data_IF_258105305407
#
_entry.id   IF_258105305407
#
_cell.length_a   1.000
_cell.length_b   1.000
_cell.length_c   1.000
_cell.angle_alpha   90.00
_cell.angle_beta   90.00
_cell.angle_gamma   90.00
#
_symmetry.space_group_name_H-M   'P 1'
#
loop_
_entity.id
_entity.type
_entity.pdbx_description
1 polymer ?
#
# COMPACT_ATOMS: atom_id res chain seq x y z
N UNK A 1 15.98 16.71 -24.12
CA UNK A 1 14.49 16.44 -23.47
C UNK A 1 14.69 15.35 -22.91
N UNK A 2 14.07 15.29 -21.86
CA UNK A 2 14.03 13.99 -20.53
C UNK A 2 12.91 13.30 -20.98
N UNK A 3 13.72 12.00 -20.68
CA UNK A 3 13.11 10.59 -21.07
C UNK A 3 12.81 10.18 -19.70
N UNK A 4 11.42 9.79 -19.50
CA UNK A 4 10.96 9.18 -18.30
C UNK A 4 10.34 7.61 -18.83
N UNK A 5 11.24 7.06 -18.19
CA UNK A 5 10.76 5.65 -17.91
C UNK A 5 9.54 5.11 -17.05
N UNK A 6 8.29 4.91 -17.29
CA UNK A 6 7.47 4.48 -16.52
C UNK A 6 7.34 2.95 -16.16
N UNK A 7 7.70 2.36 -15.07
CA UNK A 7 7.48 1.13 -14.40
C UNK A 7 5.99 0.75 -13.95
N UNK A 8 5.22 0.14 -14.54
CA UNK A 8 3.77 0.08 -13.48
C UNK A 8 3.77 -1.96 -14.05
N UNK A 9 2.74 -2.48 -13.31
CA UNK A 9 2.06 -3.73 -14.02
C UNK A 9 0.61 -3.44 -14.25
N UNK A 10 0.05 -3.60 -14.92
CA UNK A 10 -1.20 -3.23 -15.39
C UNK A 10 -2.57 -4.37 -15.00
N UNK A 11 -3.49 -4.23 -14.37
CA UNK A 11 -4.44 -4.87 -13.96
C UNK A 11 -5.23 -5.73 -15.11
N UNK A 12 -4.97 -6.86 -15.69
CA UNK A 12 -5.69 -7.49 -16.82
C UNK A 12 -7.31 -7.37 -16.73
N UNK A 13 -7.40 -6.79 -18.29
CA UNK A 13 -9.32 -6.43 -18.53
C UNK A 13 -9.73 -8.43 -18.28
N UNK A 14 -10.56 -7.61 -16.93
CA UNK A 14 -11.30 -8.91 -17.14
C UNK A 14 -11.45 -10.08 -17.97
N UNK A 15 -11.69 -11.28 -18.11
CA UNK A 15 -12.00 -11.60 -19.51
C UNK A 15 -13.53 -11.43 -19.52
N UNK A 16 -14.00 -10.90 -20.74
CA UNK A 16 -15.18 -10.78 -21.46
C UNK A 16 -15.50 -12.00 -22.26
N UNK A 17 -15.59 -13.09 -21.24
CA UNK A 17 -16.15 -14.40 -21.95
C UNK A 17 -15.49 -15.38 -20.93
N UNK A 18 -16.35 -15.99 -20.07
CA UNK A 18 -16.53 -16.98 -18.98
C UNK A 18 -17.72 -17.23 -18.15
N UNK A 19 -18.96 -16.56 -18.96
CA UNK A 19 -19.99 -16.98 -18.17
C UNK A 19 -20.54 -17.93 -19.42
N UNK A 20 -19.91 -19.16 -18.95
CA UNK A 20 -20.09 -20.70 -19.27
C UNK A 20 -21.17 -21.42 -18.57
N UNK A 21 -22.36 -21.31 -18.86
CA UNK A 21 -23.71 -21.71 -18.54
C UNK A 21 -23.27 -23.05 -17.30
N UNK A 22 -23.50 -21.95 -16.11
CA UNK A 22 -24.10 -22.88 -14.38
C UNK A 22 -25.64 -22.91 -14.53
N UNK A 23 -26.17 -23.58 -14.98
CA UNK A 23 -27.26 -23.95 -14.52
C UNK A 23 -28.20 -23.84 -12.74
N UNK A 24 -28.33 -22.79 -12.85
CA UNK A 24 -28.97 -22.50 -11.22
C UNK A 24 -29.80 -24.14 -11.18
N UNK A 25 -28.85 -24.17 -9.77
CA UNK A 25 -29.48 -25.22 -9.04
C UNK A 25 -29.49 -24.94 -7.69
N UNK A 26 -30.06 -24.68 -6.99
CA UNK A 26 -30.27 -23.88 -5.80
C UNK A 26 -30.30 -24.84 -4.90
N UNK A 27 -28.94 -25.23 -4.00
CA UNK A 27 -28.74 -25.27 -2.35
C UNK A 27 -27.16 -25.98 -2.43
N UNK A 28 -26.59 -24.49 -1.68
CA UNK A 28 -25.41 -24.99 -0.49
C UNK A 28 -24.89 -23.27 -0.05
N UNK A 29 -25.23 -22.77 0.95
CA UNK A 29 -24.44 -21.50 1.21
C UNK A 29 -23.02 -21.82 1.30
N UNK A 30 -21.84 -22.41 0.25
CA UNK A 30 -20.49 -22.51 0.15
C UNK A 30 -20.29 -21.25 0.05
N UNK A 31 -19.47 -20.27 1.07
CA UNK A 31 -18.45 -19.13 0.77
C UNK A 31 -17.75 -19.22 -0.59
N UNK A 32 -17.73 -18.32 -1.53
CA UNK A 32 -16.56 -18.52 -2.44
C UNK A 32 -15.44 -18.62 -2.06
N UNK A 33 -14.39 -19.82 -2.57
CA UNK A 33 -13.20 -19.91 -2.33
C UNK A 33 -12.19 -18.19 -2.70
N UNK A 34 -11.84 -17.74 -1.70
CA UNK A 34 -10.22 -16.52 -1.80
C UNK A 34 -9.81 -16.35 -2.31
N UNK A 35 -9.65 -17.36 -3.29
CA UNK A 35 -8.49 -17.40 -4.67
C UNK A 35 -9.81 -16.80 -5.84
N UNK A 36 -10.31 -15.88 -6.27
CA UNK A 36 -10.24 -15.21 -7.15
C UNK A 36 -9.61 -14.44 -8.42
N UNK A 37 -9.58 -15.03 -9.29
CA UNK A 37 -8.36 -14.38 -10.35
C UNK A 37 -7.92 -12.88 -9.89
N UNK A 38 -9.39 -11.99 -9.22
CA UNK A 38 -9.05 -10.48 -8.91
C UNK A 38 -8.32 -10.31 -7.57
N UNK A 39 -8.03 -11.54 -6.62
CA UNK A 39 -7.06 -11.32 -5.91
C UNK A 39 -5.72 -10.96 -5.71
N UNK A 40 -5.88 -12.08 -6.99
CA UNK A 40 -3.93 -12.11 -6.99
C UNK A 40 -3.62 -11.13 -8.26
N UNK A 41 -4.41 -9.96 -8.69
CA UNK A 41 -3.78 -8.67 -8.98
C UNK A 41 -4.39 -7.60 -8.60
N UNK A 42 -4.98 -7.76 -7.12
CA UNK A 42 -5.15 -6.59 -6.09
C UNK A 42 -4.28 -5.55 -5.92
N UNK A 43 -3.27 -5.67 -5.45
CA UNK A 43 -1.78 -4.82 -6.22
C UNK A 43 -1.90 -4.10 -7.48
N UNK A 44 -2.57 -4.44 -8.19
CA UNK A 44 -1.66 -3.91 -9.73
C UNK A 44 -2.98 -3.17 -10.04
N UNK A 45 -2.01 -2.16 -10.72
CA UNK A 45 -3.22 -1.06 -11.60
C UNK A 45 -4.02 -0.81 -12.62
N UNK A 46 -5.13 0.02 -12.34
CA UNK A 46 -5.71 0.17 -13.63
C UNK A 46 -5.58 0.92 -14.59
N UNK A 47 -6.14 0.83 -15.67
CA UNK A 47 -5.18 1.65 -17.07
C UNK A 47 -5.64 2.71 -16.86
N UNK A 48 -7.10 3.20 -15.71
CA UNK A 48 -7.09 4.37 -15.42
C UNK A 48 -5.85 5.08 -14.68
N UNK A 49 -5.62 5.05 -13.80
CA UNK A 49 -4.33 5.17 -13.24
C UNK A 49 -2.92 5.06 -13.66
N UNK A 50 -2.79 4.14 -14.74
CA UNK A 50 -1.70 4.03 -15.23
C UNK A 50 -1.52 5.23 -16.12
N UNK A 51 -3.20 5.67 -16.84
CA UNK A 51 -2.91 7.11 -17.58
C UNK A 51 -2.59 8.31 -17.10
N UNK A 52 -3.37 8.21 -15.67
CA UNK A 52 -3.33 9.34 -14.61
C UNK A 52 -1.57 9.56 -14.67
N UNK A 53 -1.00 8.98 -14.12
CA UNK A 53 0.39 8.73 -13.83
C UNK A 53 1.25 9.36 -14.92
N UNK A 54 1.48 8.87 -16.22
CA UNK A 54 2.09 9.01 -17.38
C UNK A 54 1.41 10.17 -17.75
N UNK A 55 -0.01 10.71 -17.54
CA UNK A 55 -0.20 12.48 -17.83
C UNK A 55 0.47 13.42 -17.17
N UNK A 56 0.39 12.91 -15.70
CA UNK A 56 1.11 14.15 -14.74
C UNK A 56 2.42 13.34 -14.57
N UNK A 57 3.05 12.76 -15.19
CA UNK A 57 4.86 12.69 -15.47
C UNK A 57 5.19 13.41 -17.01
N UNK A 58 4.04 13.31 -17.74
CA UNK A 58 4.59 14.23 -18.91
C UNK A 58 4.91 15.59 -19.24
N UNK A 59 4.15 16.36 -18.11
CA UNK A 59 4.67 17.89 -17.60
C UNK A 59 5.97 17.64 -17.83
N UNK A 60 7.25 16.75 -17.27
CA UNK A 60 8.36 17.08 -17.38
C UNK A 60 9.47 16.74 -18.02
N UNK A 61 8.68 15.58 -18.93
CA UNK A 61 9.18 14.53 -20.25
C UNK A 61 8.66 14.10 -20.90
N UNK A 62 9.31 13.05 -22.09
CA UNK A 62 8.97 12.15 -22.25
C UNK A 62 8.55 10.64 -21.90
N UNK A 63 7.59 10.60 -21.96
CA UNK A 63 6.70 9.03 -20.93
C UNK A 63 7.13 8.14 -21.89
N UNK A 64 7.75 7.11 -21.28
CA UNK A 64 8.12 6.10 -21.97
C UNK A 64 7.45 4.98 -21.07
N UNK A 65 6.43 4.10 -21.63
CA UNK A 65 5.46 2.79 -20.79
C UNK A 65 6.66 1.53 -20.47
N UNK A 66 6.73 1.43 -19.25
CA UNK A 66 7.71 0.10 -19.07
C UNK A 66 6.85 -0.60 -18.30
N UNK A 67 6.13 -1.76 -19.32
CA UNK A 67 5.18 -2.83 -18.06
C UNK A 67 6.70 -3.83 -17.56
N UNK A 68 6.10 -4.42 -15.95
CA UNK A 68 7.15 -4.61 -15.31
C UNK A 68 6.86 -6.47 -15.52
N UNK A 69 7.09 -6.31 -16.54
CA UNK A 69 6.93 -8.31 -16.76
C UNK A 69 8.22 -8.59 -17.28
N UNK A 70 8.64 -10.06 -17.90
CA UNK A 70 9.57 -10.38 -17.66
C UNK A 70 10.97 -9.67 -19.22
N UNK A 71 10.11 -8.94 -20.19
CA UNK A 71 10.82 -8.60 -20.52
C UNK A 71 10.99 -7.09 -20.61
N UNK A 72 10.82 -6.51 -19.15
CA UNK A 72 11.41 -4.96 -18.56
C UNK A 72 12.74 -5.02 -18.77
N UNK A 73 13.78 -5.93 -18.54
CA UNK A 73 15.12 -5.77 -18.49
C UNK A 73 15.48 -5.44 -19.64
N UNK A 74 14.99 -5.79 -20.31
CA UNK A 74 15.42 -5.77 -21.68
C UNK A 74 14.93 -4.20 -22.45
N UNK A 75 14.03 -3.54 -21.92
CA UNK A 75 13.41 -2.71 -22.46
C UNK A 75 13.79 -1.68 -22.15
N UNK A 76 14.22 -1.48 -20.38
CA UNK A 76 14.93 -0.70 -19.86
C UNK A 76 16.30 -0.29 -20.68
N UNK A 77 17.31 -1.34 -21.22
CA UNK A 77 18.34 -1.58 -21.52
C UNK A 77 18.60 -0.62 -22.97
N UNK A 78 17.54 -1.18 -23.83
CA UNK A 78 16.83 -0.53 -25.33
C UNK A 78 16.35 0.88 -24.72
N UNK A 79 16.19 1.47 -23.66
CA UNK A 79 15.07 2.71 -24.04
C UNK A 79 16.01 3.44 -23.50
N UNK A 80 16.82 3.34 -22.27
CA UNK A 80 17.65 3.86 -21.35
C UNK A 80 17.06 5.65 -21.18
N UNK A 81 15.83 5.50 -20.70
CA UNK A 81 15.46 6.22 -19.88
C UNK A 81 16.74 7.50 -18.94
N UNK A 82 16.68 8.46 -18.51
CA UNK A 82 17.11 9.53 -17.78
C UNK A 82 16.83 9.08 -15.88
N UNK A 83 15.47 8.67 -16.53
CA UNK A 83 15.19 8.19 -14.90
C UNK A 83 14.14 7.18 -15.00
N UNK A 84 13.66 6.74 -14.11
CA UNK A 84 12.45 5.68 -14.44
C UNK A 84 11.54 6.19 -12.98
N UNK A 85 10.61 6.42 -13.43
CA UNK A 85 9.31 6.61 -12.20
C UNK A 85 8.47 4.77 -12.13
N UNK A 86 8.60 4.61 -10.81
CA UNK A 86 8.34 3.41 -10.42
C UNK A 86 6.93 3.07 -9.46
N UNK A 87 6.32 2.22 -10.32
CA UNK A 87 4.79 1.88 -9.17
C UNK A 87 4.93 0.47 -9.44
N UNK A 88 5.59 -0.15 -9.96
CA UNK A 88 5.25 -1.64 -10.01
C UNK A 88 5.58 -2.59 -8.90
N UNK A 89 4.48 -3.65 -8.45
CA UNK A 89 3.98 -4.50 -7.49
C UNK A 89 4.96 -5.36 -7.63
N UNK A 90 4.92 -6.13 -9.15
CA UNK A 90 5.39 -7.42 -9.29
C UNK A 90 4.62 -8.09 -8.68
N UNK A 91 4.55 -9.56 -9.51
CA UNK A 91 3.94 -10.57 -9.08
C UNK A 91 4.44 -11.88 -8.06
N UNK A 92 5.73 -11.99 -8.77
CA UNK A 92 6.41 -13.61 -8.06
C UNK A 92 7.17 -12.96 -7.44
N UNK A 93 7.50 -13.87 -6.30
CA UNK A 93 9.03 -13.96 -5.20
C UNK A 93 8.98 -12.97 -4.04
N UNK A 94 9.55 -13.42 -3.10
CA UNK A 94 9.29 -12.90 -1.33
C UNK A 94 9.85 -11.28 -1.56
N UNK A 95 10.45 -10.99 -2.90
CA UNK A 95 10.79 -9.60 -3.05
C UNK A 95 10.32 -9.10 -4.01
N UNK A 96 9.25 -9.31 -4.55
CA UNK A 96 8.44 -8.89 -5.90
C UNK A 96 8.61 -7.13 -6.37
N UNK A 97 8.22 -6.12 -5.39
CA UNK A 97 8.31 -4.94 -5.16
C UNK A 97 9.97 -4.55 -5.34
N UNK A 98 10.91 -5.37 -5.00
CA UNK A 98 12.23 -4.95 -5.52
C UNK A 98 12.81 -5.16 -6.61
N UNK A 99 12.12 -5.80 -7.73
CA UNK A 99 12.84 -6.43 -8.83
C UNK A 99 13.29 -4.98 -9.79
N UNK A 100 12.08 -4.17 -10.12
CA UNK A 100 12.48 -2.92 -10.96
C UNK A 100 13.20 -2.14 -10.57
N UNK A 101 13.27 -1.46 -8.82
CA UNK A 101 14.73 -0.94 -8.30
C UNK A 101 15.92 -1.74 -8.42
N UNK A 102 16.12 -2.84 -8.42
CA UNK A 102 17.07 -4.02 -8.37
C UNK A 102 17.68 -3.52 -9.99
N UNK A 103 16.84 -4.02 -10.67
CA UNK A 103 17.71 -3.74 -11.99
C UNK A 103 17.52 -2.49 -12.24
N UNK A 104 16.80 -1.50 -12.39
CA UNK A 104 17.88 0.07 -12.31
C UNK A 104 19.17 -0.09 -11.67
N UNK A 105 19.03 -0.25 -10.54
CA UNK A 105 20.48 -0.19 -9.85
C UNK A 105 21.69 -1.15 -11.04
N UNK A 106 20.85 -2.28 -11.19
CA UNK A 106 21.88 -3.49 -12.31
C UNK A 106 22.35 -2.23 -13.51
N UNK A 107 21.61 -1.51 -14.05
CA UNK A 107 21.95 -0.72 -15.29
C UNK A 107 22.46 0.34 -15.35
N UNK A 108 22.69 0.94 -13.41
CA UNK A 108 22.54 2.23 -13.64
C UNK A 108 21.90 3.24 -13.98
N UNK A 109 20.76 3.37 -13.47
CA UNK A 109 19.36 4.14 -14.21
C UNK A 109 18.92 4.52 -12.64
N UNK A 110 18.84 5.78 -12.96
CA UNK A 110 18.19 6.46 -11.91
C UNK A 110 16.72 6.38 -11.46
N UNK A 111 16.16 6.31 -10.40
CA UNK A 111 14.58 5.63 -10.29
C UNK A 111 13.97 6.40 -8.84
N UNK A 112 12.49 6.46 -8.89
CA UNK A 112 12.00 7.04 -7.89
C UNK A 112 11.56 5.57 -7.15
N UNK A 113 11.33 6.34 -5.61
CA UNK A 113 10.63 5.31 -4.23
C UNK A 113 11.96 4.84 -4.05
N UNK A 114 11.80 3.88 -3.03
CA UNK A 114 12.78 3.40 -1.88
C UNK A 114 13.59 2.25 -2.50
N UNK A 115 14.65 2.33 -1.97
CA UNK A 115 15.75 1.14 -3.05
C UNK A 115 15.38 -0.32 -3.03
N UNK A 116 15.84 -1.73 -3.49
CA UNK A 116 15.78 -2.74 -3.69
C UNK A 116 15.48 -3.49 -1.63
N UNK A 117 16.30 -2.67 -1.22
CA UNK A 117 16.47 -3.39 0.59
C UNK A 117 15.08 -3.21 1.28
N UNK A 118 15.16 -1.77 1.08
CA UNK A 118 13.64 -1.12 2.19
C UNK A 118 12.66 -1.92 1.40
N UNK A 119 12.23 -1.98 -0.05
CA UNK A 119 11.04 -2.39 -0.32
C UNK A 119 10.96 -3.90 -0.19
N UNK A 120 12.30 -4.86 -0.16
CA UNK A 120 12.10 -6.28 0.58
C UNK A 120 11.70 -6.12 1.99
N UNK A 121 12.31 -5.42 2.78
CA UNK A 121 12.37 -5.29 4.51
C UNK A 121 11.11 -5.31 4.55
N UNK A 122 10.27 -3.99 4.23
CA UNK A 122 8.83 -3.18 4.04
C UNK A 122 7.56 -4.37 3.79
N UNK A 123 7.92 -4.97 2.76
CA UNK A 123 6.93 -6.15 2.42
C UNK A 123 6.94 -7.35 3.40
N UNK A 124 8.32 -7.69 4.29
CA UNK A 124 8.06 -9.20 5.20
C UNK A 124 7.68 -8.29 6.42
N UNK A 125 6.61 -8.16 6.88
CA UNK A 125 5.90 -7.88 8.37
C UNK A 125 6.89 -7.77 9.43
N UNK A 126 6.99 -9.11 9.29
CA UNK A 126 7.68 -9.31 10.73
C UNK A 126 9.23 -8.66 10.63
N UNK A 127 9.89 -9.10 9.63
CA UNK A 127 11.62 -8.49 9.57
C UNK A 127 11.18 -6.90 9.76
N UNK A 128 10.03 -6.03 9.27
CA UNK A 128 9.90 -4.80 9.60
C UNK A 128 9.83 -4.29 11.17
N UNK A 129 9.12 -5.15 11.65
CA UNK A 129 8.81 -4.63 13.28
C UNK A 129 10.59 -5.45 13.75
N UNK A 130 10.83 -6.16 13.60
CA UNK A 130 12.07 -6.16 14.11
C UNK A 130 12.93 -5.80 13.84
N UNK A 131 13.33 -4.72 13.08
CA UNK A 131 13.99 -3.78 12.20
C UNK A 131 13.54 -2.20 13.35
N UNK A 132 12.39 -2.12 13.31
CA UNK A 132 11.57 -0.95 13.90
C UNK A 132 11.98 -1.04 15.52
N UNK A 133 11.49 -2.58 15.75
CA UNK A 133 12.12 -3.25 17.49
C UNK A 133 13.53 -2.68 17.89
N UNK A 134 14.27 -2.67 16.85
CA UNK A 134 15.77 -2.57 17.46
C UNK A 134 16.28 -1.39 17.33
N UNK A 135 15.19 -0.38 16.34
CA UNK A 135 14.78 1.34 16.51
C UNK A 135 14.48 1.66 17.87
N UNK A 136 13.78 1.02 18.50
CA UNK A 136 13.12 1.75 19.66
C UNK A 136 11.76 2.62 19.42
N UNK A 137 10.99 1.88 18.03
CA UNK A 137 10.10 2.33 17.91
C UNK A 137 8.72 2.06 17.49
N UNK A 138 7.90 1.98 18.67
CA UNK A 138 6.90 1.60 18.83
C UNK A 138 5.92 0.23 17.68
N UNK A 139 5.68 -0.79 18.13
CA UNK A 139 5.16 -1.53 16.96
C UNK A 139 4.61 -2.56 17.43
N UNK A 140 2.91 -3.47 17.49
CA UNK A 140 2.44 -4.40 18.11
C UNK A 140 3.47 -5.46 18.49
N UNK A 141 3.20 -5.97 19.64
CA UNK A 141 3.60 -7.50 19.88
C UNK A 141 3.56 -8.13 18.89
N UNK A 142 4.08 -9.38 18.43
CA UNK A 142 4.26 -10.51 17.23
C UNK A 142 5.01 -11.81 17.20
N UNK A 143 4.54 -12.92 17.03
CA UNK A 143 5.03 -13.96 16.84
C UNK A 143 5.08 -14.29 15.08
N UNK A 144 6.37 -14.81 14.54
CA UNK A 144 5.88 -15.20 13.11
C UNK A 144 6.30 -16.83 13.38
N UNK A 145 5.13 -17.54 12.75
CA UNK A 145 4.56 -18.72 12.21
C UNK A 145 5.29 -19.19 11.12
N UNK A 146 5.98 -19.89 10.87
CA UNK A 146 6.43 -20.63 9.22
C UNK A 146 5.86 -21.72 9.27
N UNK A 147 5.06 -22.66 10.16
CA UNK A 147 4.70 -24.11 10.34
C UNK A 147 3.68 -24.26 10.91
N UNK A 148 2.64 -25.59 10.86
CA UNK A 148 1.71 -25.59 11.24
C UNK A 148 2.07 -26.73 12.77
N UNK A 149 3.18 -26.88 12.86
CA UNK A 149 4.12 -27.27 14.04
C UNK A 149 3.98 -26.40 15.49
N UNK A 150 4.38 -25.50 14.54
CA UNK A 150 4.93 -23.72 15.65
C UNK A 150 3.11 -23.43 15.92
N UNK A 151 2.78 -23.21 15.10
CA UNK A 151 1.02 -22.36 15.36
C UNK A 151 0.85 -23.50 16.37
N UNK A 152 1.18 -24.91 16.14
CA UNK A 152 -0.09 -25.75 17.66
C UNK A 152 0.84 -25.40 18.69
N UNK A 153 2.12 -25.77 18.76
CA UNK A 153 2.80 -24.83 19.92
C UNK A 153 2.53 -23.76 20.68
N UNK A 154 2.52 -22.57 19.90
CA UNK A 154 1.35 -21.09 19.95
C UNK A 154 0.32 -21.71 20.45
N UNK A 155 -0.68 -22.13 20.28
CA UNK A 155 -2.33 -22.19 20.38
C UNK A 155 -1.92 -22.94 22.24
N UNK A 156 -0.91 -23.93 21.96
CA UNK A 156 -0.74 -25.02 23.57
C UNK A 156 -0.22 -23.89 24.65
N UNK A 157 0.21 -23.13 24.06
CA UNK A 157 1.14 -21.86 24.94
C UNK A 157 2.61 -22.41 25.42
N UNK A 158 3.45 -23.64 24.36
CA UNK A 158 4.79 -24.36 24.17
C UNK A 158 5.48 -23.57 23.39
N UNK A 159 5.14 -22.34 22.80
CA UNK A 159 6.16 -21.72 21.65
C UNK A 159 7.10 -21.12 22.29
N UNK A 160 8.51 -21.41 22.22
CA UNK A 160 9.39 -20.88 22.63
C UNK A 160 10.06 -19.17 22.83
N UNK A 161 9.30 -18.55 21.62
CA UNK A 161 9.51 -17.10 21.90
C UNK A 161 8.28 -16.35 22.40
N UNK A 162 7.17 -17.02 22.37
CA UNK A 162 6.01 -16.16 22.75
C UNK A 162 4.92 -17.18 23.85
N UNK A 163 5.18 -16.38 24.92
CA UNK A 163 4.21 -17.16 25.96
C UNK A 163 2.57 -16.58 25.18
N UNK A 164 1.79 -17.06 24.98
CA UNK A 164 0.57 -16.92 25.13
C UNK A 164 -0.91 -17.20 26.15
N UNK A 165 -0.78 -16.22 26.92
CA UNK A 165 -1.98 -16.20 28.27
C UNK A 165 -3.03 -15.98 27.78
N UNK A 166 -4.00 -16.11 28.42
CA UNK A 166 -5.84 -15.59 28.01
C UNK A 166 -5.66 -14.28 28.06
N UNK A 167 -5.11 -13.49 29.05
CA UNK A 167 -4.92 -12.13 28.82
C UNK A 167 -4.57 -11.59 27.56
N UNK A 168 -3.80 -12.28 26.54
CA UNK A 168 -3.31 -11.53 25.37
C UNK A 168 -3.81 -11.58 24.45
N UNK A 169 -5.48 -12.23 24.43
CA UNK A 169 -6.44 -11.85 23.48
C UNK A 169 -6.77 -10.51 23.66
N UNK A 170 -7.95 -9.78 22.54
CA UNK A 170 -7.97 -10.55 20.77
C UNK A 170 -6.19 -10.47 20.15
N UNK A 171 -6.53 -10.87 19.27
CA UNK A 171 -5.13 -11.24 18.64
C UNK A 171 -5.67 -10.73 17.19
N UNK A 172 -4.42 -10.41 16.04
CA UNK A 172 -4.64 -10.60 14.64
C UNK A 172 -3.53 -11.41 13.63
N UNK A 173 -4.08 -12.30 12.74
CA UNK A 173 -3.37 -13.16 12.31
C UNK A 173 -3.67 -12.76 10.64
N UNK A 174 -2.06 -12.85 10.20
CA UNK A 174 -2.30 -11.79 8.97
C UNK A 174 -0.84 -12.80 8.10
N UNK A 175 -1.31 -13.00 6.54
CA UNK A 175 -0.25 -13.36 5.73
C UNK A 175 1.43 -12.27 6.15
N UNK A 176 2.15 -13.12 5.81
CA UNK A 176 3.44 -12.26 6.49
C UNK A 176 3.92 -11.25 5.05
N UNK A 177 3.61 -11.33 3.74
CA UNK A 177 4.09 -10.39 2.37
C UNK A 177 2.86 -10.29 1.46
N UNK A 178 1.74 -10.14 1.98
CA UNK A 178 0.64 -9.76 1.56
C UNK A 178 -0.29 -8.23 1.35
N UNK A 179 0.21 -7.62 0.11
CA UNK A 179 -1.01 -6.35 0.69
C UNK A 179 -2.24 -6.07 -0.04
N UNK A 180 -2.92 -4.71 0.22
CA UNK A 180 -3.93 -4.66 -0.37
C UNK A 180 -5.24 -5.13 0.39
N UNK A 181 -4.91 -5.51 1.74
CA UNK A 181 -5.41 -6.42 2.27
C UNK A 181 -5.93 -7.80 2.14
N UNK A 182 -5.47 -8.18 1.51
CA UNK A 182 -5.21 -9.67 0.47
C UNK A 182 -5.28 -10.74 2.40
N UNK A 183 -5.79 -11.92 2.30
CA UNK A 183 -6.25 -12.44 3.48
C UNK A 183 -6.20 -11.85 4.59
N UNK A 184 -7.07 -10.85 4.62
CA UNK A 184 -7.13 -10.17 5.59
C UNK A 184 -8.97 -9.85 5.63
N UNK A 185 -9.74 -10.63 6.21
CA UNK A 185 -11.28 -10.85 6.64
C UNK A 185 -11.48 -10.57 8.11
N UNK A 186 -12.86 -10.40 8.62
CA UNK A 186 -13.33 -10.28 10.78
C UNK A 186 -12.36 -11.90 10.89
N UNK A 187 -12.42 -13.11 9.98
CA UNK A 187 -11.83 -14.52 10.96
C UNK A 187 -10.21 -13.85 11.28
N UNK A 188 -9.98 -13.12 10.84
CA UNK A 188 -8.41 -12.67 11.58
C UNK A 188 -8.22 -11.81 12.28
N UNK A 189 -9.52 -11.46 13.08
CA UNK A 189 -9.40 -11.33 14.57
C UNK A 189 -9.84 -12.17 15.17
N UNK A 190 -9.07 -12.68 16.21
CA UNK A 190 -9.15 -14.35 16.76
C UNK A 190 -9.01 -13.64 18.32
N UNK A 191 -10.14 -14.31 19.23
CA UNK A 191 -10.72 -13.90 20.74
C UNK A 191 -10.31 -15.24 21.50
N UNK A 192 -10.03 -16.42 20.69
CA UNK A 192 -9.50 -17.93 21.13
C UNK A 192 -8.52 -17.86 20.82
N UNK A 193 -8.02 -19.74 21.52
CA UNK A 193 -7.10 -20.13 20.88
C UNK A 193 -7.74 -20.72 19.91
N UNK A 194 -8.86 -21.48 20.16
CA UNK A 194 -9.47 -22.42 18.57
C UNK A 194 -9.35 -21.88 17.26
N UNK A 195 -9.91 -20.22 17.41
CA UNK A 195 -10.24 -19.68 16.46
C UNK A 195 -8.43 -18.97 15.97
N UNK A 196 -7.76 -18.88 17.09
CA UNK A 196 -6.43 -18.76 16.20
C UNK A 196 -5.95 -20.18 15.74
N UNK A 197 -6.08 -21.20 16.06
CA UNK A 197 -5.46 -22.53 15.40
C UNK A 197 -6.40 -22.91 13.95
N UNK A 198 -7.50 -22.45 14.09
CA UNK A 198 -8.43 -22.47 12.92
C UNK A 198 -8.10 -21.52 11.41
N UNK A 199 -7.62 -20.20 12.14
CA UNK A 199 -7.21 -19.24 10.95
C UNK A 199 -6.21 -19.57 10.69
N UNK A 200 -5.02 -19.52 11.39
CA UNK A 200 -3.28 -19.88 11.01
C UNK A 200 -3.47 -21.15 10.05
N UNK A 201 -3.79 -22.00 10.20
CA UNK A 201 -3.98 -23.29 9.42
C UNK A 201 -4.47 -22.56 7.84
N UNK A 202 -6.02 -22.30 7.91
CA UNK A 202 -6.73 -21.54 6.85
C UNK A 202 -5.49 -21.00 5.96
N UNK A 203 -4.78 -19.76 6.67
CA UNK A 203 -3.63 -18.87 5.76
C UNK A 203 -2.39 -19.41 5.76
N UNK A 204 -2.13 -20.25 5.93
CA UNK A 204 -0.98 -20.93 5.97
C UNK A 204 -1.08 -21.79 4.52
N UNK A 205 -2.05 -22.97 4.41
CA UNK A 205 -2.73 -23.42 3.61
C UNK A 205 -2.80 -22.68 2.20
N UNK A 206 -3.34 -21.54 2.50
CA UNK A 206 -3.85 -21.07 1.72
C UNK A 206 -3.07 -19.86 0.61
N UNK A 207 -2.25 -19.43 1.56
CA UNK A 207 -1.16 -18.08 1.01
C UNK A 207 0.08 -18.60 0.59
N UNK A 208 0.52 -19.96 1.17
CA UNK A 208 1.91 -20.98 1.47
C UNK A 208 2.95 -20.23 1.95
N UNK A 209 2.99 -19.35 2.38
CA UNK A 209 3.79 -18.75 3.01
C UNK A 209 3.45 -18.68 4.54
N UNK A 210 4.62 -18.01 5.73
CA UNK A 210 4.28 -17.54 6.98
C UNK A 210 2.87 -17.09 6.95
N UNK A 211 2.74 -16.66 8.03
CA UNK A 211 2.00 -15.79 9.24
C UNK A 211 2.55 -15.11 10.14
N UNK A 212 2.01 -13.92 10.29
CA UNK A 212 2.72 -13.54 11.76
C UNK A 212 0.83 -13.38 12.47
N UNK A 213 1.31 -13.79 13.64
CA UNK A 213 0.11 -12.89 14.57
C UNK A 213 0.99 -12.31 15.75
N UNK A 214 -0.24 -11.36 15.56
CA UNK A 214 0.16 -10.29 16.60
C UNK A 214 -0.95 -9.53 17.41
N UNK A 215 -0.53 -8.49 18.67
CA UNK A 215 -1.43 -8.29 19.47
C UNK A 215 -2.45 -7.30 18.63
N UNK A 216 -3.70 -7.26 19.00
CA UNK A 216 -4.71 -6.11 18.36
C UNK A 216 -4.40 -4.77 18.99
N UNK A 217 -4.15 -3.91 18.04
CA UNK A 217 -3.95 -2.32 18.94
C UNK A 217 -5.65 -2.22 19.04
N UNK A 218 -5.91 -1.88 19.54
CA UNK A 218 -7.54 -0.98 20.33
C UNK A 218 -8.08 0.40 20.28
N UNK A 219 -6.63 1.08 20.09
CA UNK A 219 -7.66 2.12 19.49
C UNK A 219 -7.54 2.63 18.37
N UNK A 220 -7.47 4.41 18.31
CA UNK A 220 -7.98 4.98 16.79
C UNK A 220 -6.54 4.52 15.67
N UNK A 221 -6.89 4.68 14.34
CA UNK A 221 -5.68 3.94 13.19
C UNK A 221 -6.14 5.10 12.50
N UNK A 222 -4.76 5.66 11.87
CA UNK A 222 -4.31 6.38 11.20
C UNK A 222 -3.29 6.25 10.02
N UNK A 223 -3.98 6.52 8.94
CA UNK A 223 -2.61 6.64 7.27
C UNK A 223 -2.46 7.66 7.21
N UNK A 224 -0.68 7.59 6.95
CA UNK A 224 -0.08 9.09 7.02
C UNK A 224 0.71 8.91 5.82
N UNK A 225 0.87 9.97 4.70
CA UNK A 225 1.65 9.96 3.53
C UNK A 225 2.60 10.79 3.91
N UNK A 226 3.31 10.22 3.32
CA UNK A 226 5.26 11.24 3.53
C UNK A 226 5.53 11.51 2.26
N UNK A 227 6.35 12.44 1.97
CA UNK A 227 7.10 13.04 0.60
C UNK A 227 8.02 13.48 1.06
N UNK A 228 8.89 13.50 0.33
CA UNK A 228 10.50 14.09 0.98
C UNK A 228 11.66 12.87 1.07
N UNK A 229 12.92 13.42 1.28
CA UNK A 229 13.86 12.57 1.81
C UNK A 229 14.58 13.27 2.87
N UNK A 230 14.92 12.05 3.88
CA UNK A 230 16.14 12.71 4.25
C UNK A 230 15.25 13.56 5.64
N UNK A 231 15.73 14.53 6.08
CA UNK A 231 15.30 16.03 6.87
C UNK A 231 14.10 16.95 6.08
N UNK A 232 14.31 16.98 5.07
CA UNK A 232 13.09 17.45 4.24
C UNK A 232 11.35 16.54 4.49
N UNK A 233 11.98 15.42 4.34
CA UNK A 233 10.69 14.27 4.49
C UNK A 233 9.64 15.22 5.78
N UNK A 234 8.10 15.12 5.30
CA UNK A 234 7.32 15.62 5.36
C UNK A 234 6.21 14.68 5.85
N UNK A 235 5.13 14.62 6.57
CA UNK A 235 3.77 13.52 6.50
C UNK A 235 3.16 14.65 6.12
N UNK A 236 1.69 14.32 5.29
CA UNK A 236 0.60 15.58 4.98
C UNK A 236 -0.55 15.20 5.98
N UNK A 237 -1.23 15.74 5.87
CA UNK A 237 -2.69 15.27 6.37
C UNK A 237 -2.76 14.27 6.94
N UNK A 238 -2.73 13.91 8.04
CA UNK A 238 -3.21 12.41 8.78
C UNK A 238 -4.71 11.84 8.23
N UNK A 239 -4.98 10.81 7.71
CA UNK A 239 -6.11 10.50 7.41
C UNK A 239 -6.27 9.62 8.50
N UNK A 240 -7.80 9.69 9.28
CA UNK A 240 -8.30 9.02 10.24
C UNK A 240 -9.23 7.77 9.80
N UNK A 241 -9.85 6.70 10.24
CA UNK A 241 -10.36 5.66 10.16
C UNK A 241 -11.34 5.96 11.14
N UNK A 242 -12.29 6.21 10.57
CA UNK A 242 -13.69 6.44 11.03
C UNK A 242 -14.23 4.97 11.09
N UNK A 243 -14.40 4.13 12.07
CA UNK A 243 -14.96 2.47 12.32
C UNK A 243 -16.25 2.73 12.52
N UNK A 244 -16.89 3.93 13.03
CA UNK A 244 -18.14 3.95 13.34
C UNK A 244 -19.09 3.92 12.10
N UNK A 245 -18.78 4.55 10.66
CA UNK A 245 -19.50 4.07 9.60
C UNK A 245 -19.84 2.70 9.29
N UNK A 246 -18.46 1.76 10.37
CA UNK A 246 -19.06 0.27 9.67
C UNK A 246 -20.45 -0.39 9.95
N UNK A 247 -20.77 -1.36 9.53
CA UNK A 247 -22.02 -2.20 10.22
C UNK A 247 -21.72 -2.45 11.67
N UNK A 248 -22.97 -2.41 12.11
CA UNK A 248 -22.97 -2.70 13.52
C UNK A 248 -23.01 -4.00 13.45
N UNK A 249 -21.69 -4.24 14.72
CA UNK A 249 -21.38 -5.14 15.24
C UNK A 249 -19.88 -5.83 14.48
N UNK A 250 -19.66 -5.14 13.32
CA UNK A 250 -18.56 -5.13 12.27
C UNK A 250 -17.14 -5.15 13.66
N UNK A 251 -15.94 -5.61 13.15
CA UNK A 251 -14.60 -5.79 13.60
C UNK A 251 -13.95 -4.49 13.15
N UNK A 252 -13.43 -3.44 14.11
CA UNK A 252 -12.81 -1.96 13.56
C UNK A 252 -11.46 -2.24 12.95
N UNK A 253 -11.54 -2.71 11.52
CA UNK A 253 -10.33 -2.96 10.65
C UNK A 253 -11.06 -2.71 9.23
N UNK A 254 -10.43 -2.30 8.07
CA UNK A 254 -10.26 -1.86 7.16
C UNK A 254 -10.19 -3.43 6.27
N UNK A 255 -10.73 -4.36 6.52
CA UNK A 255 -10.82 -5.48 5.70
C UNK A 255 -11.44 -5.99 4.63
N UNK A 256 -11.16 -6.99 4.08
CA UNK A 256 -11.53 -7.18 2.30
C UNK A 256 -12.88 -6.64 2.72
N UNK A 257 -13.70 -7.47 3.71
CA UNK A 257 -15.26 -6.93 4.08
C UNK A 257 -15.72 -5.79 3.88
N UNK A 258 -15.14 -4.73 4.06
CA UNK A 258 -14.97 -2.94 4.49
C UNK A 258 -14.96 -2.64 2.88
N UNK A 259 -13.43 -2.87 2.35
CA UNK A 259 -12.92 -2.46 1.41
C UNK A 259 -13.80 -2.89 0.09
N UNK A 260 -14.30 -4.04 0.14
CA UNK A 260 -14.84 -4.90 -1.42
C UNK A 260 -16.75 -4.75 -1.41
N UNK A 261 -17.40 -5.12 -0.49
CA UNK A 261 -18.48 -5.53 -0.21
C UNK A 261 -19.25 -4.31 0.56
N UNK A 262 -18.49 -3.42 1.94
CA UNK A 262 -19.26 -2.15 2.28
C UNK A 262 -18.81 -0.74 1.74
N UNK A 263 -17.88 -1.23 1.35
CA UNK A 263 -17.68 0.47 0.78
C UNK A 263 -17.56 0.61 -0.70
N UNK A 264 -18.60 0.47 -1.48
CA UNK A 264 -19.13 0.41 -2.86
C UNK A 264 -19.66 1.77 -3.52
N UNK A 265 -19.19 1.93 -4.83
CA UNK A 265 -20.17 3.40 -5.07
C UNK A 265 -21.38 3.11 -4.77
N UNK A 266 -22.33 2.35 -4.91
CA UNK A 266 -23.32 2.89 -4.51
C UNK A 266 -24.09 3.10 -3.44
N UNK A 267 -23.02 2.79 -1.94
CA UNK A 267 -23.30 3.16 -0.71
C UNK A 267 -21.93 3.24 -0.10
N UNK A 268 -21.27 4.09 -0.13
CA UNK A 268 -20.14 4.54 0.16
C UNK A 268 -19.82 4.74 1.44
N UNK A 269 -19.10 4.07 2.01
CA UNK A 269 -18.90 4.35 3.53
C UNK A 269 -17.45 5.82 4.00
N UNK A 270 -18.16 6.55 4.90
CA UNK A 270 -17.10 7.64 5.46
C UNK A 270 -16.36 7.41 6.54
N UNK A 271 -15.52 6.22 5.61
CA UNK A 271 -14.53 5.68 6.61
C UNK A 271 -13.31 6.42 6.68
N UNK A 272 -12.71 7.34 6.04
CA UNK A 272 -11.70 8.10 6.10
C UNK A 272 -11.81 9.88 5.89
N UNK A 273 -11.38 10.21 7.21
CA UNK A 273 -11.53 11.70 7.34
C UNK A 273 -10.05 12.00 7.65
N UNK A 274 -10.36 12.85 6.33
CA UNK A 274 -8.48 14.29 6.10
C UNK A 274 -9.29 15.69 6.12
N UNK A 275 -8.48 16.79 6.79
CA UNK A 275 -7.36 15.49 7.91
C UNK A 275 -8.19 14.91 9.59
N UNK A 276 -7.62 13.86 10.14
CA UNK A 276 -8.15 13.61 11.22
C UNK A 276 -8.44 14.58 12.14
N UNK A 277 -9.33 14.31 12.93
CA UNK A 277 -9.69 15.54 13.92
C UNK A 277 -9.29 15.25 15.64
N UNK A 278 -8.10 15.35 15.29
CA UNK A 278 -7.23 14.79 16.48
C UNK A 278 -6.83 16.03 16.87
N UNK A 279 -6.09 16.63 18.82
CA UNK A 279 -5.34 17.34 18.77
C UNK A 279 -4.19 17.24 18.26
N UNK A 280 -3.63 18.55 18.80
CA UNK A 280 -1.94 18.96 18.28
C UNK A 280 -0.92 17.80 18.77
N UNK A 281 -1.18 17.33 20.52
CA UNK A 281 -0.26 16.32 20.58
C UNK A 281 -0.21 15.26 20.25
N UNK A 282 -1.28 14.44 20.10
CA UNK A 282 -1.83 13.27 19.52
C UNK A 282 -1.05 13.36 18.02
N UNK A 283 -1.13 14.27 17.18
CA UNK A 283 -0.99 14.70 15.46
C UNK A 283 0.61 14.80 15.67
N UNK A 284 1.15 15.87 16.64
CA UNK A 284 3.25 15.30 16.69
C UNK A 284 3.45 14.18 17.03
N UNK A 285 2.68 13.43 18.08
CA UNK A 285 3.10 12.07 18.37
C UNK A 285 3.34 11.06 17.51
N UNK A 286 2.14 11.44 16.43
CA UNK A 286 1.91 9.77 15.16
C UNK A 286 3.02 10.59 14.30
N UNK A 287 3.27 12.05 13.74
CA UNK A 287 4.20 12.53 13.18
C UNK A 287 5.35 11.47 13.17
N UNK A 288 5.96 12.36 14.82
CA UNK A 288 7.69 11.69 15.33
C UNK A 288 7.70 10.35 14.84
N UNK A 289 6.70 9.37 15.70
CA UNK A 289 7.05 7.86 14.98
C UNK A 289 7.03 7.91 13.54
N UNK A 290 6.70 8.36 12.83
CA UNK A 290 6.14 7.85 11.08
C UNK A 290 7.55 8.41 10.54
N UNK A 291 7.79 9.98 10.86
CA UNK A 291 9.32 10.25 10.55
C UNK A 291 10.34 9.31 10.55
N UNK A 292 10.12 8.50 11.71
CA UNK A 292 11.19 8.02 12.30
C UNK A 292 11.24 6.67 11.99
N UNK A 293 10.11 5.67 12.00
CA UNK A 293 9.69 4.74 10.76
C UNK A 293 10.61 5.06 9.43
N UNK A 294 10.22 5.93 8.37
CA UNK A 294 10.85 6.26 7.53
C UNK A 294 11.99 6.33 7.48
N UNK A 295 12.64 7.51 7.97
CA UNK A 295 14.57 7.40 7.96
C UNK A 295 14.83 6.45 8.40
N UNK A 296 14.42 5.52 9.72
CA UNK A 296 15.25 4.20 9.61
C UNK A 296 15.26 2.98 8.56
N UNK A 297 13.98 2.98 8.39
CA UNK A 297 13.93 1.79 7.40
C UNK A 297 14.14 2.52 5.80
N UNK A 298 15.17 3.34 5.50
CA UNK A 298 15.48 3.58 4.64
C UNK A 298 14.25 4.30 3.45
N UNK A 299 12.75 4.45 3.76
CA UNK A 299 12.08 4.76 2.47
C UNK A 299 12.50 6.31 1.89
N UNK A 300 12.29 6.43 0.53
CA UNK A 300 12.49 7.56 -0.02
C UNK A 300 11.46 8.26 -1.00
N UNK A 301 11.73 9.71 -1.29
CA UNK A 301 10.57 9.74 -2.11
C UNK A 301 9.11 10.24 -1.87
N UNK A 302 8.53 9.37 -1.37
CA UNK A 302 7.35 8.72 -0.78
C UNK A 302 6.70 7.92 -0.24
N UNK A 303 6.08 7.33 0.80
CA UNK A 303 5.65 6.44 1.34
C UNK A 303 3.89 6.60 1.93
N UNK A 304 3.56 5.26 2.27
CA UNK A 304 1.89 5.68 3.42
C UNK A 304 2.40 4.25 4.66
N UNK A 305 2.40 5.74 5.94
CA UNK A 305 2.79 4.74 6.86
C UNK A 305 1.69 4.39 7.62
N UNK A 306 1.21 3.09 8.35
CA UNK A 306 -0.36 2.61 8.72
C UNK A 306 0.36 2.81 10.56
N UNK A 307 -0.82 3.95 11.48
CA UNK A 307 -0.25 3.28 12.52
C UNK A 307 -1.86 3.28 13.15
N UNK A 308 -1.53 2.71 14.38
CA UNK A 308 -2.78 2.35 15.30
C UNK A 308 -2.25 2.82 16.53
N UNK A 309 -3.08 3.32 17.28
CA UNK A 309 -3.23 3.36 19.00
C UNK A 309 -3.23 2.36 19.77
N UNK A 310 -2.28 1.87 20.84
CA UNK A 310 -2.63 0.76 21.85
C UNK A 310 -3.61 1.33 23.03
N UNK A 311 -4.01 0.94 23.82
CA UNK A 311 -4.38 0.90 24.93
C UNK A 311 -4.09 2.19 25.79
N UNK A 312 -2.99 2.49 25.66
CA UNK A 312 -2.42 3.77 26.55
C UNK A 312 -2.57 5.28 25.92
N UNK A 313 -2.52 4.83 24.25
CA UNK A 313 -2.72 5.96 23.06
C UNK A 313 -1.10 6.34 22.73
N UNK A 314 -0.66 5.18 22.89
CA UNK A 314 0.55 5.76 21.98
C UNK A 314 0.74 4.52 20.65
N UNK A 315 0.78 5.96 19.71
CA UNK A 315 1.05 5.48 18.24
C UNK A 315 2.52 4.20 17.92
N UNK A 316 1.44 3.15 17.52
CA UNK A 316 1.93 1.67 16.62
C UNK A 316 2.20 2.12 15.22
N UNK A 317 3.81 1.80 14.34
CA UNK A 317 3.58 1.21 13.30
C UNK A 317 3.10 -0.22 13.34
N UNK A 318 1.45 -0.19 12.09
CA UNK A 318 0.83 -0.96 11.58
C UNK A 318 2.22 -1.40 10.62
N UNK A 319 2.18 -0.66 9.67
CA UNK A 319 2.71 -1.44 8.55
C UNK A 319 3.34 -0.11 7.37
N UNK A 320 4.28 -0.53 7.03
CA UNK A 320 4.75 0.61 6.02
C UNK A 320 5.05 0.11 4.75
N UNK A 321 4.66 1.42 4.16
CA UNK A 321 4.48 0.94 2.22
C UNK A 321 4.86 2.05 1.11
N UNK A 322 6.58 1.68 1.37
CA UNK A 322 7.25 2.39 0.21
C UNK A 322 7.02 2.46 -1.26
N UNK A 323 5.63 2.03 -1.39
CA UNK A 323 5.25 2.01 -2.71
C UNK A 323 3.72 1.78 -2.41
N UNK A 324 2.89 3.58 -2.49
CA UNK A 324 1.96 3.79 -2.03
C UNK A 324 0.36 3.53 -2.84
N UNK A 325 -0.40 3.06 -2.80
CA UNK A 325 -1.28 3.24 -3.59
C UNK A 325 -1.91 4.31 -4.11
N UNK A 326 -2.16 4.93 -5.52
CA UNK A 326 -2.35 6.15 -5.70
C UNK A 326 -3.53 6.48 -6.43
N UNK A 327 -4.59 5.63 -6.67
CA UNK A 327 -6.18 6.37 -7.26
C UNK A 327 -6.41 7.24 -7.80
N UNK A 328 -6.76 7.71 -8.72
CA UNK A 328 -6.27 9.29 -9.02
C UNK A 328 -7.84 9.88 -8.55
N UNK A 329 -9.03 8.66 -8.72
CA UNK A 329 -10.54 9.45 -8.98
C UNK A 329 -10.70 9.57 -6.94
N UNK A 330 -10.82 11.67 -6.89
CA UNK A 330 -11.33 11.74 -5.85
C UNK A 330 -12.27 10.94 -4.90
N UNK A 331 -13.59 10.10 -5.60
CA UNK A 331 -14.04 9.57 -5.22
C UNK A 331 -13.73 8.20 -4.35
N UNK A 332 -12.78 7.96 -4.57
CA UNK A 332 -11.98 6.44 -4.42
C UNK A 332 -10.97 7.02 -2.78
N UNK A 333 -11.40 5.38 -2.24
CA UNK A 333 -10.68 5.93 -0.51
C UNK A 333 -9.11 5.43 -1.05
N UNK A 334 -8.20 6.24 -1.49
CA UNK A 334 -6.93 6.48 -1.84
C UNK A 334 -6.51 7.47 -0.56
N UNK A 335 -5.60 6.74 0.99
CA UNK A 335 -5.17 7.67 1.54
C UNK A 335 -4.37 8.61 1.25
N UNK A 336 -3.03 8.21 0.42
CA UNK A 336 -1.98 8.98 0.19
C UNK A 336 -3.05 10.34 -0.74
N UNK A 337 -3.35 10.15 -2.17
CA UNK A 337 -3.95 11.04 -2.92
C UNK A 337 -4.76 11.79 -1.94
N UNK A 338 -5.95 11.28 -1.30
CA UNK A 338 -6.58 12.08 -0.43
C UNK A 338 -5.97 12.87 0.74
N UNK A 339 -5.12 12.70 1.48
CA UNK A 339 -3.86 13.49 2.33
C UNK A 339 -2.68 14.84 1.26
N UNK A 340 -2.59 14.08 -0.04
CA UNK A 340 -2.16 15.33 -0.58
C UNK A 340 -3.27 16.34 -1.35
N UNK A 341 -4.56 15.70 -1.35
CA UNK A 341 -5.63 16.92 -1.29
C UNK A 341 -5.73 17.60 -0.62
N UNK A 342 -5.64 17.15 0.73
CA UNK A 342 -6.36 18.26 2.07
C UNK A 342 -4.59 18.98 2.33
N UNK A 343 -3.72 18.75 1.34
CA UNK A 343 -2.83 19.84 1.63
C UNK A 343 -2.43 20.51 0.98
N UNK A 344 -3.34 20.64 -0.18
CA UNK A 344 -3.95 21.55 -1.18
C UNK A 344 -3.06 21.18 -2.55
N UNK A 345 -2.35 19.92 -2.64
CA UNK A 345 -2.12 19.58 -3.17
C UNK A 345 -2.71 18.13 -4.36
N UNK A 346 -3.09 18.78 -5.43
CA UNK A 346 -3.58 18.05 -6.91
C UNK A 346 -3.03 16.69 -6.81
N UNK A 347 -3.53 15.88 -7.85
CA UNK A 347 -2.96 14.48 -8.15
C UNK A 347 -2.27 14.89 -8.94
N UNK A 348 -1.36 15.29 -10.02
CA UNK A 348 -0.40 15.45 -10.60
C UNK A 348 0.40 16.10 -9.94
N UNK A 349 0.35 17.12 -9.06
CA UNK A 349 1.56 18.07 -7.92
C UNK A 349 2.08 16.33 -7.20
N UNK A 350 1.15 15.98 -6.77
CA UNK A 350 1.74 14.33 -6.21
C UNK A 350 2.80 13.51 -6.92
N UNK A 351 2.09 13.11 -7.89
CA UNK A 351 3.35 12.36 -8.60
C UNK A 351 4.69 13.07 -9.13
N UNK A 352 4.52 14.67 -9.38
CA UNK A 352 5.49 15.42 -9.75
C UNK A 352 6.23 15.41 -8.60
N UNK A 353 5.78 15.77 -7.55
CA UNK A 353 6.62 16.23 -6.13
C UNK A 353 7.50 14.64 -6.09
N UNK A 354 6.85 13.38 -6.20
CA UNK A 354 7.37 12.24 -5.94
C UNK A 354 8.67 12.17 -7.08
N UNK A 355 8.36 12.53 -8.41
CA UNK A 355 9.33 12.42 -9.86
C UNK A 355 10.75 13.58 -8.79
N UNK A 356 9.92 15.00 -8.84
CA UNK A 356 11.19 15.74 -8.44
C UNK A 356 12.08 15.63 -6.96
N UNK A 357 11.59 14.52 -6.19
CA UNK A 357 12.14 13.77 -5.18
C UNK A 357 13.10 13.24 -5.74
N UNK A 358 12.83 12.22 -5.93
CA UNK A 358 14.03 11.60 -6.67
C UNK A 358 14.92 11.63 -7.68
N UNK A 359 14.70 12.89 -8.77
CA UNK A 359 15.34 13.42 -9.36
C UNK A 359 16.58 14.36 -8.72
N UNK A 360 15.81 14.96 -7.81
CA UNK A 360 16.95 15.74 -6.85
C UNK A 360 18.06 14.85 -6.23
N UNK A 361 17.42 13.76 -5.22
CA UNK A 361 18.44 12.33 -5.27
C UNK A 361 19.16 11.97 -5.88
N UNK A 362 19.33 11.96 -7.19
CA UNK A 362 20.16 10.94 -8.20
C UNK A 362 20.80 12.10 -8.74
N UNK A 363 20.59 13.53 -8.01
CA UNK A 363 21.36 14.63 -8.94
C UNK A 363 21.03 15.65 -10.78
N UNK A 364 20.06 14.99 -10.32
CA UNK A 364 19.14 15.56 -11.58
C UNK A 364 18.38 16.62 -11.82
N UNK A 365 18.48 18.16 -12.58
CA UNK A 365 17.45 18.59 -12.34
C UNK A 365 16.22 18.66 -13.51
N UNK A 366 15.47 18.31 -13.03
CA UNK A 366 14.32 18.45 -14.22
C UNK A 366 13.42 19.60 -13.83
N UNK A 367 13.24 20.59 -15.94
CA UNK A 367 12.32 21.43 -15.67
C UNK A 367 11.19 20.74 -16.49
N UNK A 368 10.33 21.65 -15.88
CA UNK A 368 8.38 21.44 -16.81
C UNK A 368 9.18 21.98 -17.86
N UNK A 369 7.77 21.33 -18.95
CA UNK A 369 7.92 21.41 -20.12
C UNK A 369 6.84 23.24 -20.49
N UNK A 370 7.05 23.65 -21.02
CA UNK A 370 6.85 25.22 -21.56
C UNK A 370 4.86 24.26 -22.13
N UNK A 371 3.94 25.32 -20.92
CA UNK A 371 2.46 24.75 -21.71
C UNK A 371 2.60 25.82 -23.29
N UNK A 372 1.94 25.13 -23.95
CA UNK A 372 1.70 25.51 -25.30
C UNK A 372 0.67 26.24 -25.43
N UNK A 373 0.07 27.59 -24.66
CA UNK A 373 -1.37 28.05 -24.75
C UNK A 373 -1.38 28.05 -26.66
N UNK A 374 -2.09 27.36 -26.90
CA UNK A 374 -3.22 27.16 -28.05
C UNK A 374 -3.83 28.70 -27.68
N UNK A 375 -3.28 30.00 -28.11
CA UNK A 375 -4.16 31.01 -27.96
C UNK A 375 -5.26 30.11 -29.39
N UNK A 376 -6.69 30.20 -28.75
CA UNK A 376 -7.48 29.98 -29.69
C UNK A 376 -7.73 31.29 -30.55
N UNK A 377 -7.29 31.38 -31.60
CA UNK A 377 -7.68 32.45 -32.84
C UNK A 377 -8.78 33.02 -32.85
N UNK A 378 -9.29 33.97 -32.45
CA UNK A 378 -10.32 34.66 -32.73
C UNK A 378 -10.69 34.46 -34.31
N UNK A 379 -11.74 33.32 -34.53
CA UNK A 379 -11.98 33.96 -35.58
C UNK A 379 -12.85 35.15 -35.83
N UNK A 380 -12.75 36.29 -37.02
CA UNK A 380 -12.90 37.40 -37.30
C UNK A 380 -14.55 36.79 -37.77
N UNK A 381 -15.28 37.47 -36.97
CA UNK A 381 -16.85 37.14 -37.56
C UNK A 381 -16.92 38.32 -38.71
N UNK A 382 -17.47 37.03 -39.76
CA UNK A 382 -17.63 37.83 -40.97
C UNK A 382 -18.78 38.71 -41.36
N UNK A 383 -18.71 39.50 -41.85
CA UNK A 383 -19.76 40.36 -41.81
C UNK A 383 -20.83 40.11 -43.22
N UNK A 384 -22.41 40.56 -43.02
CA UNK A 384 -23.04 40.10 -43.51
C UNK A 384 -24.18 39.06 -43.55
#
# INVERSE_FOLDING_TARGET
MTRIGFAYNQKPDSPVGLVGAITHDARAEEEPPSNSIDDVYAEWDSATTIDAVASALSAYGTVIRLEADQDFPERLRVERPDIVFNIAEGLHGTNREAHVPAICEFYDTPYSGSDPFTLSLCLHKAKTKDFLTAHQIPNAPYVLIETETELDALVRGEHPRFALPASRFPLFVKPVQEGSSKGITEKNFVTTPSQLAEQGRFLLATYKQPIIVEAFLTGAEFTCGVLGNGETARVLPLVGMNFASLPTGAIPIYGYEAKWIWDVPSNPLEIFECPAKIDQHLTAAIESVVLRAYRVLGCRDWSRIDVRLDHDGVPNIVEVNPLPGILPNPADNSCLPKAARAAGMDYDHLIQAALLHAAARHGLTLAPRPTLHVSRSAYPAGVA
#
